data_IF_429267067379
#
_entry.id   IF_429267067379
#
_cell.length_a   1.000
_cell.length_b   1.000
_cell.length_c   1.000
_cell.angle_alpha   90.00
_cell.angle_beta   90.00
_cell.angle_gamma   90.00
#
_symmetry.space_group_name_H-M   'P 1'
#
loop_
_entity.id
_entity.type
_entity.pdbx_description
1 polymer ?
#
# COMPACT_ATOMS: atom_id res chain seq x y z
N UNK A 1 -23.11 -6.72 -26.41
CA UNK A 1 -22.80 -7.25 -25.27
C UNK A 1 -22.06 -7.94 -25.11
N UNK A 2 -20.67 -7.62 -24.60
CA UNK A 2 -19.74 -8.60 -23.70
C UNK A 2 -20.05 -9.51 -22.92
N UNK A 3 -20.64 -10.62 -23.23
CA UNK A 3 -20.60 -11.40 -22.25
C UNK A 3 -19.69 -12.01 -20.95
N UNK A 4 -20.38 -12.26 -19.52
CA UNK A 4 -19.14 -12.32 -18.71
C UNK A 4 -17.96 -12.85 -18.91
N UNK A 5 -18.16 -14.03 -19.79
CA UNK A 5 -16.68 -15.33 -19.66
C UNK A 5 -15.87 -14.76 -20.60
N UNK A 6 -16.32 -13.21 -21.72
CA UNK A 6 -15.37 -12.63 -22.50
C UNK A 6 -14.48 -11.47 -21.61
N UNK A 7 -15.48 -10.89 -20.47
CA UNK A 7 -14.82 -9.80 -19.82
C UNK A 7 -13.61 -10.22 -19.01
N UNK A 8 -14.18 -12.12 -18.48
CA UNK A 8 -13.17 -12.39 -17.33
C UNK A 8 -11.89 -13.26 -18.20
N UNK A 9 -11.86 -13.48 -19.58
CA UNK A 9 -11.14 -13.69 -20.34
C UNK A 9 -10.08 -12.64 -20.69
N UNK A 10 -11.15 -11.39 -20.66
CA UNK A 10 -10.05 -9.98 -21.04
C UNK A 10 -9.21 -9.78 -19.77
N UNK A 11 -9.47 -9.75 -18.56
CA UNK A 11 -9.01 -9.54 -17.53
C UNK A 11 -8.01 -9.87 -16.98
N UNK A 12 -8.22 -11.88 -17.71
CA UNK A 12 -7.04 -12.81 -17.41
C UNK A 12 -5.90 -13.04 -18.58
N UNK A 13 -6.16 -12.11 -19.54
CA UNK A 13 -5.14 -11.67 -20.57
C UNK A 13 -4.40 -10.29 -20.46
N UNK A 14 -5.07 -9.11 -20.00
CA UNK A 14 -4.34 -8.01 -19.22
C UNK A 14 -3.52 -8.64 -17.98
N UNK A 15 -3.67 -9.76 -17.40
CA UNK A 15 -2.85 -9.29 -15.87
C UNK A 15 -1.92 -10.32 -16.18
N UNK A 16 -2.11 -11.68 -17.04
CA UNK A 16 -0.97 -12.12 -17.44
C UNK A 16 -0.40 -11.70 -18.72
N UNK A 17 -0.40 -10.53 -19.21
CA UNK A 17 0.74 -9.59 -20.22
C UNK A 17 1.19 -8.57 -19.01
N UNK A 18 0.66 -8.28 -18.10
CA UNK A 18 1.20 -7.29 -17.33
C UNK A 18 2.59 -8.54 -16.22
N UNK A 19 2.03 -9.64 -15.85
CA UNK A 19 2.66 -10.60 -15.17
C UNK A 19 3.78 -10.88 -15.88
N UNK A 20 3.88 -10.87 -17.28
CA UNK A 20 4.76 -11.07 -18.46
C UNK A 20 6.39 -10.68 -18.19
N UNK A 21 5.88 -9.45 -17.82
CA UNK A 21 7.19 -8.18 -17.03
C UNK A 21 7.87 -8.53 -16.81
N UNK A 22 7.48 -9.79 -15.65
CA UNK A 22 8.87 -10.07 -14.92
C UNK A 22 9.29 -11.64 -15.14
N UNK A 23 10.20 -11.68 -15.51
CA UNK A 23 11.07 -12.68 -15.81
C UNK A 23 10.83 -13.99 -14.97
N UNK A 24 10.75 -14.08 -13.52
CA UNK A 24 11.40 -15.29 -12.83
C UNK A 24 9.46 -15.62 -12.83
N UNK A 25 8.27 -14.84 -13.26
CA UNK A 25 6.50 -15.69 -13.39
C UNK A 25 6.78 -16.24 -14.75
N UNK A 26 7.68 -15.90 -15.88
CA UNK A 26 7.64 -16.70 -17.16
C UNK A 26 8.01 -18.00 -16.10
N UNK A 27 9.46 -17.79 -15.81
CA UNK A 27 9.93 -18.99 -15.68
C UNK A 27 9.53 -20.36 -14.69
N UNK A 28 8.18 -19.52 -14.03
CA UNK A 28 7.98 -20.77 -13.45
C UNK A 28 6.58 -21.12 -13.89
N UNK A 29 6.31 -20.46 -15.38
CA UNK A 29 4.87 -20.63 -16.22
C UNK A 29 5.34 -21.74 -16.60
N UNK A 30 6.91 -21.52 -17.38
CA UNK A 30 7.61 -22.67 -18.19
C UNK A 30 7.82 -24.05 -17.54
N UNK A 31 8.03 -23.81 -16.25
CA UNK A 31 7.81 -25.04 -15.28
C UNK A 31 6.73 -25.92 -14.85
N UNK A 32 5.62 -24.86 -14.44
CA UNK A 32 4.62 -25.78 -14.32
C UNK A 32 3.33 -25.80 -15.26
N UNK A 33 3.44 -25.40 -16.30
CA UNK A 33 2.63 -25.51 -17.38
C UNK A 33 1.28 -24.57 -17.46
N UNK A 34 1.13 -24.05 -15.88
CA UNK A 34 -0.35 -22.97 -16.00
C UNK A 34 -0.18 -21.53 -16.32
N UNK A 35 -1.07 -20.93 -16.85
CA UNK A 35 -1.14 -19.39 -16.82
C UNK A 35 -0.45 -19.16 -15.13
N UNK A 36 0.52 -17.96 -15.76
CA UNK A 36 0.97 -17.37 -15.12
C UNK A 36 -0.08 -16.30 -13.82
N UNK A 37 -1.11 -16.35 -14.40
CA UNK A 37 -2.38 -15.43 -14.11
C UNK A 37 -2.81 -15.78 -13.11
N UNK A 38 -3.23 -17.15 -13.60
CA UNK A 38 -4.06 -17.98 -12.38
C UNK A 38 -3.32 -18.68 -11.11
N UNK A 39 -1.83 -18.68 -11.04
CA UNK A 39 -1.46 -18.88 -10.45
C UNK A 39 -1.12 -17.62 -9.34
N UNK A 40 -1.05 -16.51 -9.65
CA UNK A 40 -1.56 -15.33 -9.00
C UNK A 40 -2.33 -14.83 -8.45
N UNK A 41 -3.42 -14.80 -9.06
CA UNK A 41 -5.31 -15.20 -8.60
C UNK A 41 -5.09 -16.02 -7.30
N UNK A 42 -4.89 -17.10 -7.65
CA UNK A 42 -4.98 -18.46 -6.26
C UNK A 42 -4.04 -17.93 -5.49
N UNK A 43 -2.96 -17.75 -5.49
CA UNK A 43 -2.21 -16.88 -4.14
C UNK A 43 -2.93 -15.71 -3.62
N UNK A 44 -3.09 -14.81 -4.51
CA UNK A 44 -4.04 -13.88 -4.00
C UNK A 44 -5.56 -14.02 -3.29
N UNK A 45 -6.14 -14.86 -3.86
CA UNK A 45 -7.19 -15.78 -3.02
C UNK A 45 -6.95 -16.42 -1.53
N UNK A 46 -5.78 -17.59 -1.96
CA UNK A 46 -5.55 -17.85 -0.78
C UNK A 46 -4.82 -17.19 0.56
N UNK A 47 -4.66 -16.12 0.02
CA UNK A 47 -3.69 -14.74 0.94
C UNK A 47 -5.48 -13.96 1.94
N UNK A 48 -6.49 -13.72 1.05
CA UNK A 48 -7.17 -13.36 1.75
C UNK A 48 -7.98 -14.50 2.58
N UNK A 49 -8.30 -15.67 1.67
CA UNK A 49 -8.87 -16.63 2.78
C UNK A 49 -8.22 -16.82 3.74
N UNK A 50 -7.13 -16.72 3.97
CA UNK A 50 -5.97 -16.46 5.63
C UNK A 50 -6.41 -15.53 6.54
N UNK A 51 -6.32 -14.09 5.41
CA UNK A 51 -6.77 -13.31 6.08
C UNK A 51 -8.22 -13.48 7.02
N UNK A 52 -9.11 -13.54 6.09
CA UNK A 52 -10.55 -13.97 6.34
C UNK A 52 -10.64 -15.08 8.36
N UNK A 53 -9.87 -16.20 7.75
CA UNK A 53 -9.47 -17.31 8.41
C UNK A 53 -9.08 -17.02 9.99
N UNK A 54 -8.54 -15.61 9.76
CA UNK A 54 -7.64 -15.18 11.18
C UNK A 54 -6.22 -16.15 11.45
N UNK A 55 -5.83 -17.14 10.16
CA UNK A 55 -4.24 -17.77 10.33
C UNK A 55 -3.32 -16.99 10.02
N UNK A 56 -3.12 -16.59 10.96
CA UNK A 56 -1.93 -15.36 10.96
C UNK A 56 -2.47 -14.08 10.68
N UNK A 57 -3.34 -13.59 10.52
CA UNK A 57 -3.98 -12.17 10.17
C UNK A 57 -3.10 -10.93 10.81
N UNK A 58 -2.85 -10.88 11.92
CA UNK A 58 -1.44 -9.76 12.48
C UNK A 58 -0.24 -10.08 11.15
N UNK A 59 0.37 -11.01 11.10
CA UNK A 59 1.40 -10.86 10.47
C UNK A 59 0.77 -10.85 8.49
N UNK A 60 0.12 -11.20 8.27
CA UNK A 60 -0.15 -10.91 6.87
C UNK A 60 -0.71 -9.43 6.65
N UNK A 61 -1.57 -8.74 8.00
CA UNK A 61 -1.84 -7.48 7.63
C UNK A 61 -0.73 -6.27 7.70
N UNK A 62 -0.11 -6.17 8.62
CA UNK A 62 1.61 -5.93 8.79
C UNK A 62 1.86 -6.10 7.34
N UNK A 63 2.56 -7.31 6.87
CA UNK A 63 3.05 -7.88 5.39
C UNK A 63 2.32 -7.01 4.70
N UNK A 64 1.16 -6.90 4.12
CA UNK A 64 0.53 -6.16 3.10
C UNK A 64 0.75 -4.55 3.26
N UNK A 65 0.40 -4.23 4.38
CA UNK A 65 0.50 -2.87 5.17
C UNK A 65 1.84 -2.10 4.63
N UNK A 66 3.73 -3.08 4.68
CA UNK A 66 4.52 -2.74 4.52
C UNK A 66 4.80 -2.86 3.15
N UNK A 67 4.43 -3.76 2.62
CA UNK A 67 5.14 -4.41 1.32
C UNK A 67 4.28 -3.27 0.07
N UNK A 68 3.38 -2.66 -0.15
CA UNK A 68 2.54 -2.67 -1.01
C UNK A 68 2.77 -1.14 -1.01
N UNK A 69 2.45 -0.32 0.23
CA UNK A 69 3.14 0.86 0.08
C UNK A 69 5.08 1.02 0.04
N UNK A 70 5.26 0.23 0.18
CA UNK A 70 7.06 0.12 0.41
C UNK A 70 7.26 -0.31 -1.10
N UNK A 71 6.99 -0.96 -1.75
CA UNK A 71 6.94 -0.83 -3.51
C UNK A 71 6.87 0.32 -4.21
N UNK A 72 5.55 1.00 -4.20
CA UNK A 72 5.27 1.84 -4.59
C UNK A 72 6.14 3.52 -3.84
N UNK A 73 6.62 2.75 -2.86
CA UNK A 73 7.62 4.57 -2.31
C UNK A 73 9.17 4.38 -2.86
N UNK A 74 9.40 3.25 -3.21
CA UNK A 74 10.84 2.27 -3.66
C UNK A 74 10.12 3.34 -5.30
N UNK A 75 9.59 3.18 -5.99
CA UNK A 75 9.12 3.42 -7.33
C UNK A 75 9.31 5.07 -7.06
N UNK A 76 8.81 5.98 -6.26
CA UNK A 76 8.60 6.89 -5.64
C UNK A 76 9.79 7.79 -5.79
N UNK A 77 10.74 7.16 -5.06
CA UNK A 77 11.84 7.45 -5.05
C UNK A 77 13.00 7.48 -5.84
N UNK A 78 12.86 7.22 -6.99
CA UNK A 78 13.23 7.06 -8.51
C UNK A 78 12.84 7.88 -9.62
N UNK A 79 11.59 8.06 -8.79
CA UNK A 79 10.48 9.68 -10.13
C UNK A 79 10.87 10.42 -9.55
N UNK A 80 11.15 12.13 -10.47
CA UNK A 80 11.37 13.21 -10.76
C UNK A 80 10.68 13.64 -9.96
N UNK A 81 8.99 13.42 -9.78
CA UNK A 81 7.74 13.84 -9.16
C UNK A 81 7.63 14.31 -7.95
N UNK A 82 7.58 15.10 -7.43
CA UNK A 82 7.21 15.43 -5.57
C UNK A 82 5.90 15.14 -5.08
N UNK A 83 5.13 14.80 -6.53
CA UNK A 83 3.39 14.52 -5.20
C UNK A 83 3.73 13.21 -4.79
N UNK A 84 3.82 12.34 -5.45
CA UNK A 84 4.30 10.78 -5.43
C UNK A 84 5.22 10.84 -3.49
N UNK A 85 5.95 11.46 -3.28
CA UNK A 85 6.85 11.26 -2.24
C UNK A 85 6.02 12.15 -1.15
N UNK A 86 4.68 13.06 -1.01
CA UNK A 86 3.89 13.50 -0.29
C UNK A 86 2.56 12.30 0.05
N UNK A 87 1.96 11.80 -0.74
CA UNK A 87 1.12 10.43 -0.67
C UNK A 87 1.63 9.39 0.04
N UNK A 88 2.99 8.81 0.02
CA UNK A 88 4.05 7.75 0.45
C UNK A 88 4.16 8.37 1.87
N UNK A 89 4.66 9.57 2.39
CA UNK A 89 4.97 10.00 3.87
C UNK A 89 3.63 10.19 4.14
N UNK A 90 2.74 10.67 3.61
CA UNK A 90 1.32 10.62 4.35
C UNK A 90 1.16 9.50 5.24
N UNK A 91 0.98 8.30 4.24
CA UNK A 91 0.53 6.85 4.99
C UNK A 91 1.65 6.72 5.36
N UNK A 92 2.95 7.04 5.46
CA UNK A 92 3.54 6.32 6.65
C UNK A 92 3.45 6.88 8.10
N UNK A 93 3.04 7.61 7.81
CA UNK A 93 2.89 8.94 9.11
C UNK A 93 1.56 8.59 9.96
N UNK A 94 0.43 7.91 9.03
CA UNK A 94 -0.53 7.77 9.51
C UNK A 94 -0.87 6.26 9.80
N UNK A 95 0.16 5.22 9.14
CA UNK A 95 0.56 3.91 9.34
C UNK A 95 0.85 3.85 11.00
N UNK A 96 2.00 4.30 11.10
CA UNK A 96 2.71 4.51 12.43
C UNK A 96 1.88 4.59 13.42
N UNK A 97 1.29 5.78 13.63
CA UNK A 97 -0.11 6.30 14.61
C UNK A 97 -0.96 5.27 14.94
N UNK A 98 -1.47 4.26 13.66
CA UNK A 98 -2.18 3.61 13.55
C UNK A 98 -2.16 2.21 14.36
N UNK A 99 -0.47 1.56 13.81
CA UNK A 99 0.56 0.91 14.65
C UNK A 99 0.36 0.88 16.41
N UNK A 100 0.47 2.17 16.74
CA UNK A 100 1.03 2.69 17.70
C UNK A 100 -0.28 2.82 18.85
N UNK A 101 -1.36 3.11 18.60
CA UNK A 101 -2.62 2.93 18.70
C UNK A 101 -3.46 1.38 18.49
N UNK A 102 -3.14 0.65 17.89
CA UNK A 102 -3.16 -0.52 17.64
C UNK A 102 -3.00 -1.54 19.01
N UNK A 103 -1.63 -1.22 19.35
CA UNK A 103 -0.50 -1.71 20.23
C UNK A 103 -1.05 -1.34 21.91
N UNK A 104 -2.17 -0.33 21.72
CA UNK A 104 -2.57 0.11 22.98
C UNK A 104 -3.89 -0.44 23.32
N UNK A 105 -4.53 -1.39 22.22
CA UNK A 105 -5.96 -1.66 22.22
C UNK A 105 -5.88 -3.14 22.16
N UNK A 106 -5.63 -3.91 23.61
CA UNK A 106 -5.13 -5.31 23.66
C UNK A 106 -6.56 -6.40 23.40
N UNK A 107 -7.90 -5.82 23.53
CA UNK A 107 -8.55 -5.88 23.26
C UNK A 107 -9.47 -6.36 22.09
N UNK A 108 -8.84 -6.00 20.91
CA UNK A 108 -9.28 -6.30 19.95
C UNK A 108 -9.08 -7.37 19.27
N UNK A 109 -8.66 -8.27 19.75
CA UNK A 109 -8.48 -9.75 19.56
C UNK A 109 -9.70 -10.43 19.79
N UNK A 110 -10.83 -9.55 20.53
CA UNK A 110 -12.29 -10.73 20.55
C UNK A 110 -13.08 -10.23 19.28
N UNK A 111 -12.68 -9.30 19.46
CA UNK A 111 -13.60 -8.71 17.95
C UNK A 111 -13.25 -9.69 16.43
N UNK A 112 -14.78 -10.67 16.26
CA UNK A 112 -14.68 -11.55 15.27
C UNK A 112 -14.07 -10.87 13.71
N UNK A 113 -13.85 -10.95 12.80
CA UNK A 113 -13.07 -10.21 11.75
C UNK A 113 -12.32 -9.24 11.73
N UNK A 114 -11.71 -8.52 13.00
CA UNK A 114 -10.77 -7.57 13.11
C UNK A 114 -9.66 -7.74 11.73
N UNK A 115 -9.12 -8.72 11.61
CA UNK A 115 -7.95 -8.21 11.15
C UNK A 115 -8.22 -8.37 9.34
N UNK A 116 -9.51 -8.85 9.28
CA UNK A 116 -10.27 -8.15 7.74
C UNK A 116 -10.53 -6.83 7.63
N UNK A 117 -10.85 -6.16 8.38
CA UNK A 117 -11.16 -4.75 8.76
C UNK A 117 -9.81 -3.75 8.77
N UNK A 118 -8.94 -4.37 9.52
CA UNK A 118 -7.51 -3.58 9.50
C UNK A 118 -6.78 -4.30 7.71
N UNK A 119 -7.00 -5.22 7.33
CA UNK A 119 -6.60 -5.16 6.08
C UNK A 119 -6.73 -4.12 4.69
N UNK A 120 -8.50 -4.36 5.08
CA UNK A 120 -9.49 -3.24 4.08
C UNK A 120 -8.99 -1.88 4.31
N UNK A 121 -8.64 -2.08 5.43
CA UNK A 121 -8.31 -0.40 5.90
C UNK A 121 -6.91 -0.12 5.37
N UNK A 122 -5.95 -1.11 5.77
CA UNK A 122 -4.40 -0.84 5.45
C UNK A 122 -4.38 -0.44 3.43
N UNK A 123 -5.30 -1.30 3.01
CA UNK A 123 -5.79 -1.74 1.40
C UNK A 123 -5.98 0.16 1.34
N UNK A 124 -6.98 0.66 1.84
CA UNK A 124 -7.58 1.57 1.33
C UNK A 124 -6.84 2.99 1.47
N UNK A 125 -6.01 2.84 2.62
CA UNK A 125 -4.64 4.07 2.39
C UNK A 125 -3.97 3.88 1.54
N UNK A 126 -3.55 2.72 0.93
CA UNK A 126 -2.23 2.35 0.06
C UNK A 126 -2.66 2.45 -1.55
N UNK A 127 -4.50 2.46 -1.66
CA UNK A 127 -4.30 2.95 -2.61
C UNK A 127 -4.83 3.95 -3.78
N UNK A 128 -3.61 4.68 -4.41
CA UNK A 128 -3.45 5.98 -4.84
C UNK A 128 -4.85 6.28 -5.73
N UNK A 129 -6.26 5.49 -6.40
CA UNK A 129 -7.46 6.30 -6.11
C UNK A 129 -8.01 7.13 -5.43
N UNK A 130 -7.88 6.59 -3.91
CA UNK A 130 -8.75 7.05 -2.70
C UNK A 130 -8.08 7.85 -1.90
N UNK A 131 -6.87 8.31 -1.98
CA UNK A 131 -6.38 8.94 -1.35
C UNK A 131 -6.52 8.81 0.28
N UNK A 132 -6.75 7.55 0.65
CA UNK A 132 -7.17 7.57 2.02
C UNK A 132 -6.62 7.88 3.31
N UNK A 133 -4.75 7.73 3.20
CA UNK A 133 -4.15 8.21 3.61
C UNK A 133 -4.26 10.02 4.17
N UNK A 134 -4.04 10.56 2.93
CA UNK A 134 -4.80 12.04 3.00
C UNK A 134 -5.88 12.16 3.95
N UNK A 135 -6.76 11.59 3.75
CA UNK A 135 -8.31 11.86 3.94
C UNK A 135 -7.82 11.61 6.12
N UNK A 136 -7.06 10.42 6.50
CA UNK A 136 -6.93 10.57 7.20
C UNK A 136 -5.88 11.40 8.00
N UNK A 137 -5.21 12.19 7.10
CA UNK A 137 -3.96 13.08 7.69
C UNK A 137 -4.96 14.41 7.99
N UNK A 138 -5.40 14.66 7.03
CA UNK A 138 -6.30 16.40 7.43
C UNK A 138 -7.42 15.83 8.36
N UNK A 139 -7.92 14.85 8.65
CA UNK A 139 -9.26 14.62 9.71
C UNK A 139 -9.16 14.80 10.73
N UNK A 140 -8.04 13.84 11.45
CA UNK A 140 -7.34 13.47 12.44
C UNK A 140 -5.88 13.85 13.00
N UNK A 141 -5.25 13.65 11.98
CA UNK A 141 -3.86 14.11 12.50
C UNK A 141 -3.70 15.68 12.45
N UNK A 142 -3.57 16.09 11.23
CA UNK A 142 -3.63 17.40 10.94
C UNK A 142 -4.50 18.57 12.15
N UNK A 143 -5.35 18.21 12.61
CA UNK A 143 -6.14 19.26 13.72
C UNK A 143 -5.02 19.12 15.17
N UNK A 144 -4.64 17.91 15.16
CA UNK A 144 -3.97 17.10 16.65
C UNK A 144 -2.30 18.14 16.09
N UNK A 145 -1.89 18.18 15.34
CA UNK A 145 -0.53 18.53 15.34
C UNK A 145 -0.32 19.74 14.43
N UNK A 146 -0.95 20.55 13.53
CA UNK A 146 -0.88 21.48 12.87
C UNK A 146 -0.70 22.68 14.15
N UNK A 147 -0.69 22.68 15.33
CA UNK A 147 -0.06 24.03 15.95
C UNK A 147 1.09 23.89 16.23
N UNK A 148 1.99 22.52 16.02
CA UNK A 148 3.00 22.42 16.12
C UNK A 148 4.18 22.67 15.07
N UNK A 149 3.87 22.06 13.85
CA UNK A 149 4.20 21.66 12.71
C UNK A 149 3.70 23.47 11.67
N UNK A 150 2.77 24.21 11.93
CA UNK A 150 2.36 25.54 11.36
C UNK A 150 4.19 26.43 11.98
N UNK A 151 4.48 26.11 11.34
CA UNK A 151 6.06 26.78 10.74
C UNK A 151 5.63 27.71 9.84
N UNK A 152 5.75 29.18 10.09
CA UNK A 152 5.87 29.92 9.04
C UNK A 152 6.83 29.55 8.02
N UNK A 153 7.11 28.93 7.29
CA UNK A 153 8.41 28.70 6.01
C UNK A 153 8.99 27.55 6.08
N UNK A 154 8.44 26.17 7.42
CA UNK A 154 9.22 25.27 7.79
C UNK A 154 10.14 24.14 6.99
N UNK A 155 9.33 23.40 5.69
CA UNK A 155 8.86 22.43 4.42
C UNK A 155 9.79 23.69 3.43
N UNK A 156 9.74 24.87 3.03
CA UNK A 156 10.40 25.20 1.74
C UNK A 156 11.52 25.68 2.38
N UNK A 157 11.52 25.86 3.71
CA UNK A 157 13.68 26.41 4.12
C UNK A 157 14.29 25.30 4.41
N UNK A 158 13.53 24.58 4.67
CA UNK A 158 14.67 23.24 4.55
C UNK A 158 15.11 22.49 3.43
N UNK A 159 13.96 22.69 3.13
CA UNK A 159 15.06 21.98 1.31
C UNK A 159 15.11 23.08 0.68
N UNK A 160 15.13 24.43 0.01
CA UNK A 160 16.17 25.35 -0.25
C UNK A 160 17.51 25.25 0.71
N UNK A 161 17.57 25.18 1.81
CA UNK A 161 18.59 24.68 2.13
C UNK A 161 19.05 23.65 2.14
N UNK A 162 18.65 22.31 1.75
CA UNK A 162 19.51 21.00 0.94
C UNK A 162 19.46 20.88 -0.17
N UNK A 163 19.20 21.61 -1.12
CA UNK A 163 19.48 21.98 -2.38
C UNK A 163 20.58 22.92 -2.50
N UNK A 164 20.78 23.79 -1.51
CA UNK A 164 22.13 24.50 -1.79
C UNK A 164 23.22 23.72 -1.05
N UNK A 165 23.21 23.16 -0.29
CA UNK A 165 24.55 21.76 -0.03
C UNK A 165 24.39 21.14 -1.15
N UNK A 166 23.42 20.70 -2.28
CA UNK A 166 24.04 19.49 -3.46
C UNK A 166 24.51 20.09 -4.03
N UNK A 167 24.56 21.85 -4.27
CA UNK A 167 25.41 22.50 -5.49
C UNK A 167 25.97 23.09 -5.55
N UNK A 168 27.29 22.67 -3.90
CA UNK A 168 28.37 23.24 -3.39
C UNK A 168 29.45 21.88 -4.11
N UNK A 169 28.71 20.91 -4.25
CA UNK A 169 29.78 20.04 -4.65
C UNK A 169 29.82 20.04 -6.34
#
# INVERSE_FOLDING_TARGET
MATPQEKAQNYLAQLDKELSKYPALNNIEKQVGVPKAYGVIGLAALYFFLVIFNIGGQLLTNFAGFIIPGYYSLGALFSRGTTDDTQWLTYWVVFAFFTVAESFVNIVYWFPFYFVFKFVFLLWLSLPPFHGAQIVFRSFIAPTFSRYFVQPGGASNLRSKAEGFSKTE
#
